data_IF_417986237153
#
_entry.id   IF_417986237153
#
_cell.length_a   1.000
_cell.length_b   1.000
_cell.length_c   1.000
_cell.angle_alpha   90.00
_cell.angle_beta   90.00
_cell.angle_gamma   90.00
#
_symmetry.space_group_name_H-M   'P 1'
#
loop_
_entity.id
_entity.type
_entity.pdbx_description
1 polymer ?
#
# COMPACT_ATOMS: atom_id res chain seq x y z
N UNK A 1 -11.99 -3.20 -5.10
CA UNK A 1 -11.56 -3.75 -6.29
C UNK A 1 -10.03 -5.00 -6.46
N UNK A 2 -9.59 -5.69 -7.11
CA UNK A 2 -8.54 -5.82 -7.13
C UNK A 2 -8.46 -6.84 -8.86
N UNK A 3 -7.17 -5.94 -9.75
CA UNK A 3 -7.05 -6.29 -10.91
C UNK A 3 -5.96 -5.35 -11.30
N UNK A 4 -5.80 -4.89 -12.94
CA UNK A 4 -4.50 -4.17 -13.31
C UNK A 4 -4.40 -3.00 -13.43
N UNK A 5 -5.27 -2.26 -13.78
CA UNK A 5 -4.89 -1.35 -14.00
C UNK A 5 -5.47 -0.31 -13.23
N UNK A 6 -4.58 0.78 -12.97
CA UNK A 6 -4.63 1.68 -11.67
C UNK A 6 -6.16 2.49 -12.25
N UNK A 7 -6.48 3.39 -13.94
CA UNK A 7 -6.89 3.82 -14.30
C UNK A 7 -8.61 3.07 -14.24
N UNK A 8 -8.50 1.84 -14.18
CA UNK A 8 -9.73 1.52 -14.06
C UNK A 8 -10.22 1.01 -12.70
N UNK A 9 -9.69 0.95 -11.51
CA UNK A 9 -10.27 1.06 -10.49
C UNK A 9 -10.57 2.60 -9.71
N UNK A 10 -9.83 3.94 -10.35
CA UNK A 10 -9.92 5.17 -10.49
C UNK A 10 -11.34 5.59 -11.11
N UNK A 11 -11.36 4.76 -11.99
CA UNK A 11 -12.58 5.21 -12.84
C UNK A 11 -13.96 4.39 -12.27
N UNK A 12 -14.08 3.88 -11.75
CA UNK A 12 -15.06 2.99 -11.08
C UNK A 12 -15.36 4.03 -9.37
N UNK A 13 -13.97 4.46 -8.34
CA UNK A 13 -14.49 5.23 -7.46
C UNK A 13 -14.77 6.55 -8.24
N UNK A 14 -14.74 6.82 -9.47
CA UNK A 14 -15.48 8.36 -10.25
C UNK A 14 -16.78 8.08 -10.21
N UNK A 15 -17.59 7.08 -10.66
CA UNK A 15 -18.89 6.46 -10.72
C UNK A 15 -19.38 5.87 -9.44
N UNK A 16 -18.86 5.14 -8.77
CA UNK A 16 -19.27 4.24 -7.61
C UNK A 16 -20.15 5.25 -6.92
N UNK A 17 -21.53 4.89 -5.78
CA UNK A 17 -21.88 6.20 -5.19
C UNK A 17 -21.42 5.65 -3.78
N UNK A 18 -20.77 4.44 -3.50
CA UNK A 18 -20.12 3.81 -2.20
C UNK A 18 -18.24 4.38 -2.30
N UNK A 19 -17.60 3.60 -1.27
CA UNK A 19 -16.04 4.24 -1.00
C UNK A 19 -15.90 2.77 -2.08
N UNK A 20 -14.45 2.95 -2.75
CA UNK A 20 -13.90 1.93 -3.62
C UNK A 20 -12.44 1.28 -2.72
N UNK A 21 -12.09 0.51 -2.30
CA UNK A 21 -10.92 0.12 -2.07
C UNK A 21 -9.53 -0.42 -3.22
N UNK A 22 -8.80 -0.30 -3.28
CA UNK A 22 -7.56 -0.55 -4.21
C UNK A 22 -7.52 -1.70 -3.17
N UNK A 23 -7.83 -3.18 -3.78
CA UNK A 23 -7.13 -4.55 -3.49
C UNK A 23 -6.07 -4.89 -3.60
N UNK A 24 -5.68 -4.28 -4.92
CA UNK A 24 -4.82 -4.74 -6.13
C UNK A 24 -4.94 -3.81 -7.68
N UNK A 25 -3.66 -3.24 -7.73
CA UNK A 25 -3.46 -3.02 -9.16
C UNK A 25 -1.80 -3.42 -9.19
N UNK A 26 -1.88 -3.25 -11.09
CA UNK A 26 0.06 -3.39 -11.23
C UNK A 26 0.60 -2.13 -10.83
N UNK A 27 0.33 -0.87 -10.62
CA UNK A 27 0.89 0.03 -9.90
C UNK A 27 0.36 0.28 -8.45
N UNK A 28 -0.47 0.06 -7.56
CA UNK A 28 -0.46 0.27 -6.23
C UNK A 28 -0.87 -1.09 -5.45
N UNK A 29 -0.51 -1.40 -4.31
CA UNK A 29 -1.57 -2.62 -3.62
C UNK A 29 -1.59 -1.73 -2.12
N UNK A 30 -2.30 -0.74 -1.71
CA UNK A 30 -2.15 -0.25 -0.71
C UNK A 30 -2.67 -1.18 0.32
N UNK A 31 -3.71 -1.97 0.62
CA UNK A 31 -4.43 -2.64 1.41
C UNK A 31 -3.51 -3.62 2.28
N UNK A 32 -1.95 -4.78 1.27
CA UNK A 32 -1.31 -5.41 1.48
C UNK A 32 -0.37 -4.60 2.45
N UNK A 33 -0.11 -3.26 2.16
CA UNK A 33 1.10 -2.55 2.66
C UNK A 33 0.19 -2.09 4.81
N UNK A 34 -1.03 -2.04 4.35
CA UNK A 34 -1.53 -1.66 5.91
C UNK A 34 -1.70 -2.89 6.17
N UNK A 35 -1.24 -4.09 5.80
CA UNK A 35 -1.44 -5.38 6.61
C UNK A 35 0.02 -5.36 7.11
N UNK A 36 0.91 -5.32 5.97
CA UNK A 36 2.37 -5.08 6.77
C UNK A 36 3.08 -4.03 7.92
N UNK A 37 2.13 -2.76 7.79
CA UNK A 37 2.18 -2.09 8.75
C UNK A 37 1.81 -2.24 10.57
N UNK A 38 0.29 -3.21 10.29
CA UNK A 38 -0.02 -4.09 11.48
C UNK A 38 1.15 -5.11 12.22
N UNK A 39 1.73 -5.69 10.98
CA UNK A 39 2.72 -6.60 11.56
C UNK A 39 3.71 -5.84 12.13
N UNK A 40 4.17 -5.48 11.20
CA UNK A 40 5.45 -4.27 11.97
C UNK A 40 5.14 -4.19 13.41
N UNK A 41 4.05 -3.70 13.52
CA UNK A 41 3.59 -2.97 14.50
C UNK A 41 3.85 -4.35 15.99
N UNK A 42 3.08 -5.13 15.51
CA UNK A 42 2.48 -6.12 16.58
C UNK A 42 4.19 -7.36 16.74
N UNK A 43 4.84 -7.02 15.84
CA UNK A 43 6.38 -7.21 16.00
C UNK A 43 7.36 -6.58 17.05
N UNK A 44 7.21 -4.94 16.99
CA UNK A 44 7.86 -4.42 16.90
C UNK A 44 7.14 -3.33 18.36
N UNK A 45 6.77 -3.79 19.18
CA UNK A 45 5.77 -2.76 19.82
C UNK A 45 6.57 -2.10 20.96
N UNK A 46 5.66 -0.69 20.93
CA UNK A 46 6.54 0.59 21.19
C UNK A 46 7.79 1.29 20.63
N UNK A 47 8.16 0.82 19.21
CA UNK A 47 8.77 1.34 18.48
C UNK A 47 7.58 2.19 17.41
N UNK A 48 7.85 3.12 17.07
CA UNK A 48 7.11 4.67 16.32
C UNK A 48 7.28 4.11 14.95
N UNK A 49 6.63 3.93 13.57
CA UNK A 49 6.97 3.81 12.37
C UNK A 49 8.65 4.40 12.31
N UNK A 50 8.55 5.50 12.15
CA UNK A 50 9.64 6.79 11.72
C UNK A 50 11.33 6.02 12.74
N UNK A 51 10.90 5.38 13.43
CA UNK A 51 11.74 4.81 14.16
C UNK A 51 12.25 3.14 13.55
N UNK A 52 11.34 2.80 12.51
CA UNK A 52 11.82 1.01 12.12
C UNK A 52 12.30 1.79 10.54
N UNK A 53 13.39 0.87 10.29
CA UNK A 53 13.84 0.63 8.67
C UNK A 53 13.24 -0.62 8.39
N UNK A 54 12.83 -0.30 7.04
CA UNK A 54 12.42 -1.02 6.18
C UNK A 54 13.06 -1.19 4.58
N UNK A 55 13.45 -2.60 4.29
CA UNK A 55 13.68 -2.82 3.35
C UNK A 55 13.71 -3.91 2.05
N UNK A 56 13.21 -3.37 1.10
CA UNK A 56 12.44 -3.86 -0.13
C UNK A 56 13.60 -4.34 -0.91
N UNK A 57 13.31 -5.48 -1.35
CA UNK A 57 14.35 -6.59 -1.81
C UNK A 57 13.86 -6.96 -2.77
N UNK A 58 13.88 -6.81 -4.54
CA UNK A 58 12.98 -7.45 -6.09
C UNK A 58 12.96 -6.25 -6.25
N UNK A 59 11.83 -6.42 -7.04
CA UNK A 59 11.67 -5.65 -8.42
C UNK A 59 10.45 -4.56 -8.05
N UNK A 60 11.32 -3.37 -7.54
CA UNK A 60 10.96 -1.90 -7.22
C UNK A 60 9.91 -1.36 -8.19
N UNK A 61 9.42 -1.86 -9.44
CA UNK A 61 8.69 -0.99 -10.21
C UNK A 61 7.27 -1.68 -10.05
N UNK A 62 6.95 -2.57 -9.28
CA UNK A 62 5.74 -2.83 -9.46
C UNK A 62 4.63 -2.30 -8.12
N UNK A 63 3.48 -2.45 -8.04
CA UNK A 63 2.57 -2.62 -7.69
C UNK A 63 2.98 -2.13 -5.94
N UNK A 64 3.81 -3.17 -5.05
CA UNK A 64 4.56 -3.28 -3.51
C UNK A 64 5.41 -2.30 -3.66
N UNK A 65 6.68 -2.17 -4.36
CA UNK A 65 7.20 -1.16 -4.30
C UNK A 65 6.94 0.29 -4.36
N UNK A 66 6.23 0.59 -5.49
CA UNK A 66 4.98 1.93 -5.46
C UNK A 66 4.36 1.99 -3.89
N UNK A 67 3.68 1.00 -3.54
CA UNK A 67 3.20 1.10 -2.09
C UNK A 67 3.54 1.43 -0.98
N UNK A 68 4.84 0.47 -1.12
CA UNK A 68 5.74 1.08 -0.34
C UNK A 68 6.51 2.23 -0.27
N UNK A 69 6.83 2.50 -0.76
CA UNK A 69 7.04 4.23 -0.68
C UNK A 69 6.42 5.40 -0.54
N UNK A 70 5.24 5.01 -0.61
CA UNK A 70 3.80 5.99 -0.02
C UNK A 70 3.81 5.61 1.15
N UNK A 71 3.93 4.54 1.64
CA UNK A 71 3.46 4.31 3.12
C UNK A 71 5.05 4.50 3.69
N UNK A 72 6.30 4.87 3.32
CA UNK A 72 7.38 5.27 3.85
C UNK A 72 7.00 6.80 3.74
N UNK A 73 6.31 7.64 3.16
CA UNK A 73 6.08 9.06 2.73
C UNK A 73 5.35 9.08 3.64
N UNK A 74 4.34 8.43 4.22
CA UNK A 74 3.56 8.99 5.13
C UNK A 74 3.51 8.49 6.41
N UNK A 75 4.10 7.98 6.50
CA UNK A 75 4.38 7.24 8.28
C UNK A 75 5.98 7.82 8.65
N UNK A 76 6.55 8.82 7.57
CA UNK A 76 7.66 9.43 8.12
C UNK A 76 8.98 8.45 8.36
#
# INVERSE_FOLDING_TARGET
>A
YRGYGQEIVETLAEYASVPVWNGLTNEFHPTQLLADLLTMQEHLPGKAFNEMTLVYAGDARNNMGNSMLEAAALTG
#
